data_IF_390877403315
#
_entry.id   IF_390877403315
#
_cell.length_a   1.000
_cell.length_b   1.000
_cell.length_c   1.000
_cell.angle_alpha   90.00
_cell.angle_beta   90.00
_cell.angle_gamma   90.00
#
_symmetry.space_group_name_H-M   'P 1'
#
loop_
_entity.id
_entity.type
_entity.pdbx_description
1 polymer ?
#
# COMPACT_ATOMS: atom_id res chain seq x y z
N UNK A 1 -14.60 -1.99 -9.27
CA UNK A 1 -15.76 -0.94 -8.08
C UNK A 1 -15.96 0.18 -8.99
N UNK A 2 -17.02 0.78 -8.97
CA UNK A 2 -17.71 1.65 -9.49
C UNK A 2 -16.70 3.15 -9.33
N UNK A 3 -16.24 3.64 -10.52
CA UNK A 3 -15.88 5.04 -10.45
C UNK A 3 -16.28 6.09 -11.48
N UNK A 4 -16.69 6.92 -10.89
CA UNK A 4 -18.05 7.82 -12.14
C UNK A 4 -18.62 7.43 -13.15
N UNK A 5 -19.71 6.08 -12.11
CA UNK A 5 -20.44 5.43 -13.62
C UNK A 5 -19.51 4.53 -14.14
N UNK A 6 -18.02 4.11 -14.46
CA UNK A 6 -17.52 3.18 -14.81
C UNK A 6 -16.69 2.08 -14.05
N UNK A 7 -17.08 0.48 -14.55
CA UNK A 7 -16.31 -0.42 -13.76
C UNK A 7 -14.77 -0.21 -14.09
N UNK A 8 -14.35 0.40 -12.60
CA UNK A 8 -13.07 -0.09 -12.55
C UNK A 8 -12.62 -1.22 -11.88
N UNK A 9 -11.18 -1.85 -12.12
CA UNK A 9 -10.33 -2.23 -11.26
C UNK A 9 -8.95 -1.48 -10.68
N UNK A 10 -8.95 -1.77 -9.48
CA UNK A 10 -7.80 -1.49 -8.90
C UNK A 10 -6.69 -2.54 -8.64
N UNK A 11 -5.69 -2.31 -8.98
CA UNK A 11 -4.21 -3.53 -8.73
C UNK A 11 -3.38 -2.55 -7.47
N UNK A 12 -2.86 -3.11 -6.79
CA UNK A 12 -1.96 -2.24 -5.79
C UNK A 12 -0.63 -3.56 -5.89
N UNK A 13 0.47 -2.84 -5.81
CA UNK A 13 1.89 -3.15 -5.78
C UNK A 13 2.10 -3.13 -4.26
N UNK A 14 2.58 -4.05 -3.83
CA UNK A 14 3.37 -4.20 -2.01
C UNK A 14 4.50 -5.05 -2.00
N UNK A 15 5.77 -4.24 -1.24
CA UNK A 15 6.62 -5.37 -0.91
C UNK A 15 6.00 -5.48 0.56
N UNK A 16 6.38 -6.84 0.91
CA UNK A 16 6.15 -7.77 2.45
C UNK A 16 6.97 -7.74 2.98
N UNK A 17 7.42 -6.86 4.28
CA UNK A 17 8.58 -7.69 5.32
C UNK A 17 8.27 -8.48 6.54
N UNK A 18 8.40 -9.62 6.46
CA UNK A 18 8.40 -10.49 7.58
C UNK A 18 9.39 -10.71 8.44
N UNK A 19 8.84 -10.67 9.54
CA UNK A 19 9.66 -11.15 10.73
C UNK A 19 9.64 -12.60 10.98
N UNK A 20 10.20 -13.67 11.46
CA UNK A 20 10.05 -15.07 11.55
C UNK A 20 10.55 -15.57 12.63
N UNK A 21 10.02 -16.63 13.52
CA UNK A 21 10.34 -17.48 14.27
C UNK A 21 10.15 -18.58 14.36
N UNK A 22 11.29 -19.31 15.01
CA UNK A 22 10.77 -20.75 15.40
C UNK A 22 10.53 -21.07 16.67
N UNK A 23 9.11 -21.47 16.62
CA UNK A 23 8.45 -21.91 17.58
C UNK A 23 8.22 -23.08 18.46
N UNK A 24 9.15 -23.71 19.03
CA UNK A 24 8.77 -24.94 19.27
C UNK A 24 9.76 -25.70 18.22
N UNK A 25 8.99 -26.32 17.00
CA UNK A 25 9.53 -26.64 16.03
C UNK A 25 9.43 -25.98 14.70
N UNK A 26 8.54 -24.76 14.46
CA UNK A 26 7.73 -24.98 13.31
C UNK A 26 8.26 -23.14 13.38
N UNK A 27 8.61 -22.53 12.23
CA UNK A 27 8.73 -20.89 11.54
C UNK A 27 7.23 -20.48 11.99
N UNK A 28 6.88 -19.87 12.23
CA UNK A 28 5.94 -18.76 12.42
C UNK A 28 5.84 -17.00 12.01
N UNK A 29 5.22 -16.47 11.17
CA UNK A 29 5.27 -15.04 11.00
C UNK A 29 5.17 -14.86 12.57
N UNK A 30 6.01 -13.77 13.20
CA UNK A 30 5.85 -13.11 14.11
C UNK A 30 5.49 -11.46 13.98
N UNK A 31 5.83 -10.90 12.94
CA UNK A 31 5.46 -9.55 11.96
C UNK A 31 5.19 -9.77 10.90
N UNK A 32 4.70 -9.02 10.37
CA UNK A 32 4.53 -8.87 8.82
C UNK A 32 4.24 -6.85 8.46
N UNK A 33 5.08 -6.34 7.90
CA UNK A 33 4.56 -5.12 7.63
C UNK A 33 4.14 -4.85 6.16
N UNK A 34 3.72 -4.26 5.43
CA UNK A 34 3.06 -3.82 4.11
C UNK A 34 3.92 -2.44 4.17
N UNK A 35 4.62 -2.05 2.52
CA UNK A 35 4.63 -0.77 2.33
C UNK A 35 4.38 -1.08 0.84
N UNK A 36 3.42 0.03 0.72
CA UNK A 36 2.65 0.28 -1.11
C UNK A 36 3.85 0.93 -2.17
N UNK A 37 4.13 0.31 -2.96
CA UNK A 37 4.96 1.06 -3.91
C UNK A 37 4.31 1.79 -5.24
N UNK A 38 3.11 1.04 -5.64
CA UNK A 38 2.19 1.92 -6.65
C UNK A 38 0.81 1.02 -6.84
N UNK A 39 -0.43 2.03 -7.15
CA UNK A 39 -1.23 1.53 -7.20
C UNK A 39 -1.77 1.83 -8.85
N UNK A 40 -2.38 0.96 -9.43
CA UNK A 40 -2.53 1.19 -11.16
C UNK A 40 -4.60 1.08 -10.91
N UNK A 41 -5.18 1.75 -11.47
CA UNK A 41 -6.67 2.20 -12.12
C UNK A 41 -7.21 2.31 -13.11
N UNK A 42 -7.51 1.28 -13.55
CA UNK A 42 -8.27 1.07 -14.74
C UNK A 42 -9.56 0.59 -15.30
N UNK A 43 -10.51 1.33 -16.15
CA UNK A 43 -11.68 0.56 -16.61
C UNK A 43 -11.28 -1.09 -17.07
N UNK A 44 -12.79 -2.01 -16.17
CA UNK A 44 -12.40 -3.84 -16.45
C UNK A 44 -13.02 -3.59 -18.44
N UNK A 45 -13.38 -2.72 -18.72
CA UNK A 45 -13.63 -3.01 -20.16
C UNK A 45 -12.92 -1.77 -21.04
N UNK A 46 -11.89 -2.58 -22.16
CA UNK A 46 -10.89 -1.60 -22.82
C UNK A 46 -11.43 -0.60 -23.34
N UNK A 47 -10.94 0.68 -23.36
CA UNK A 47 -11.20 2.04 -24.42
C UNK A 47 -12.36 2.86 -23.60
N UNK A 48 -13.14 2.52 -22.40
CA UNK A 48 -13.85 2.91 -21.53
C UNK A 48 -12.64 4.27 -20.90
N UNK A 49 -13.52 5.18 -20.44
CA UNK A 49 -13.35 6.48 -19.73
C UNK A 49 -13.99 6.41 -18.49
N UNK A 50 -12.89 6.64 -17.40
CA UNK A 50 -13.19 6.24 -15.90
C UNK A 50 -13.49 7.97 -15.45
N UNK A 51 -13.24 9.26 -16.34
CA UNK A 51 -13.50 10.29 -16.20
C UNK A 51 -12.69 10.83 -15.12
N UNK A 52 -12.04 10.77 -14.52
CA UNK A 52 -11.02 11.34 -13.36
C UNK A 52 -10.18 12.36 -14.01
N UNK A 53 -11.03 13.67 -12.74
CA UNK A 53 -10.70 14.58 -12.63
C UNK A 53 -8.83 14.93 -11.87
N UNK A 54 -7.92 15.30 -13.11
CA UNK A 54 -6.30 15.14 -12.35
C UNK A 54 -6.56 16.07 -10.66
N UNK A 55 -7.57 17.33 -10.75
CA UNK A 55 -7.90 17.96 -10.08
C UNK A 55 -7.67 16.83 -8.47
N UNK A 56 -8.79 15.75 -8.40
CA UNK A 56 -9.16 15.26 -6.99
C UNK A 56 -7.64 14.50 -6.95
N UNK A 57 -6.97 14.30 -7.06
CA UNK A 57 -5.72 13.79 -7.65
C UNK A 57 -4.64 14.74 -6.67
N UNK A 58 -4.74 15.82 -6.71
CA UNK A 58 -3.97 16.56 -5.81
C UNK A 58 -3.85 16.28 -4.39
N UNK A 59 -2.63 16.41 -3.34
CA UNK A 59 -2.44 16.08 -2.39
C UNK A 59 -2.90 14.58 -1.96
N UNK A 60 -3.08 13.72 -2.86
CA UNK A 60 -3.17 12.08 -2.67
C UNK A 60 -1.33 11.78 -2.63
N UNK A 61 -0.92 10.96 -2.02
CA UNK A 61 0.63 10.64 -1.67
C UNK A 61 0.45 9.41 -3.09
N UNK A 62 1.96 9.94 -3.93
CA UNK A 62 2.03 8.93 -5.08
C UNK A 62 2.00 7.52 -4.73
N UNK A 63 2.66 6.91 -3.57
CA UNK A 63 2.53 5.46 -3.29
C UNK A 63 1.06 4.71 -3.44
N UNK A 64 0.21 5.84 -2.80
CA UNK A 64 -1.54 5.20 -2.40
C UNK A 64 -2.42 5.90 -3.35
N UNK A 65 -1.63 6.74 -4.18
CA UNK A 65 -3.29 7.58 -5.10
C UNK A 65 -4.22 7.14 -5.42
N UNK A 66 -4.29 6.14 -6.29
CA UNK A 66 -5.48 5.83 -6.70
C UNK A 66 -6.11 5.11 -5.65
N UNK A 67 -5.45 4.33 -4.70
CA UNK A 67 -6.09 3.38 -3.39
C UNK A 67 -6.80 4.47 -2.70
N UNK A 68 -5.96 5.89 -2.49
CA UNK A 68 -7.16 6.88 -1.49
C UNK A 68 -8.15 7.82 -2.04
N UNK A 69 -7.73 7.38 -3.52
CA UNK A 69 -8.71 8.37 -5.21
C UNK A 69 -10.03 7.45 -4.53
N UNK A 70 -10.12 6.13 -4.87
CA UNK A 70 -10.81 5.45 -4.39
C UNK A 70 -11.80 4.88 -3.82
N UNK A 71 -11.19 5.02 -2.31
CA UNK A 71 -11.53 4.87 -1.38
C UNK A 71 -12.19 6.05 -0.69
N UNK A 72 -11.63 7.42 -0.89
CA UNK A 72 -12.37 8.74 -0.87
C UNK A 72 -14.12 9.06 -1.96
N UNK A 73 -13.61 8.64 -3.10
CA UNK A 73 -15.16 8.02 -3.83
C UNK A 73 -16.10 7.42 -3.13
N UNK A 74 -15.84 6.43 -2.37
CA UNK A 74 -16.39 5.64 -1.08
C UNK A 74 -17.35 5.72 -0.32
N UNK A 75 -16.51 7.11 0.11
CA UNK A 75 -16.72 7.66 1.54
C UNK A 75 -15.99 7.54 2.50
N UNK A 76 -14.75 6.74 1.98
CA UNK A 76 -14.24 6.66 3.29
C UNK A 76 -12.45 7.00 3.15
N UNK A 77 -11.40 6.83 3.87
CA UNK A 77 -10.29 6.95 4.19
C UNK A 77 -9.28 6.50 4.12
N UNK A 78 -7.93 6.79 4.06
CA UNK A 78 -6.34 6.37 4.11
C UNK A 78 -5.95 7.21 4.97
N UNK A 79 -4.94 6.21 5.95
CA UNK A 79 -4.55 6.61 6.79
C UNK A 79 -2.91 7.75 6.44
N UNK A 80 -2.26 8.99 6.39
CA UNK A 80 -1.85 9.53 5.64
C UNK A 80 -0.13 8.70 6.45
N UNK A 81 -0.21 8.26 7.60
CA UNK A 81 0.70 7.16 8.01
C UNK A 81 1.24 6.04 7.50
N UNK A 82 0.30 5.87 6.65
CA UNK A 82 0.71 4.29 5.97
C UNK A 82 2.19 4.39 5.18
N UNK A 83 2.93 2.87 5.52
CA UNK A 83 3.99 2.86 4.91
C UNK A 83 4.02 2.61 3.52
N UNK A 84 5.28 3.64 2.89
CA UNK A 84 5.16 3.74 0.54
C UNK A 84 6.51 3.79 0.65
N UNK A 85 6.86 3.75 -0.58
CA UNK A 85 7.82 3.80 -1.29
C UNK A 85 8.31 5.46 -1.36
N UNK A 86 7.09 6.50 -1.29
CA UNK A 86 7.33 7.99 -1.37
C UNK A 86 8.00 8.70 0.21
N UNK A 87 7.79 7.36 1.02
CA UNK A 87 8.42 8.26 2.64
C UNK A 87 10.08 7.33 2.28
N UNK A 88 10.51 6.90 2.20
CA UNK A 88 11.61 6.48 2.45
C UNK A 88 12.67 6.32 3.70
N UNK A 89 12.66 7.78 4.27
CA UNK A 89 13.32 8.47 5.62
C UNK A 89 12.15 6.50 6.29
N UNK A 90 10.95 6.42 6.57
CA UNK A 90 10.27 5.34 7.49
C UNK A 90 10.73 4.55 6.94
N UNK A 91 10.57 3.66 5.47
CA UNK A 91 11.00 2.33 5.21
C UNK A 91 12.35 2.38 5.81
N UNK A 92 13.55 3.07 5.56
CA UNK A 92 14.71 2.67 6.12
C UNK A 92 14.97 2.44 7.45
N UNK A 93 14.19 3.08 8.30
CA UNK A 93 13.56 3.11 9.46
C UNK A 93 13.59 1.38 10.05
N UNK A 94 12.24 1.03 9.49
CA UNK A 94 11.39 -0.13 9.41
C UNK A 94 12.63 -1.77 8.26
N UNK A 95 13.56 -1.27 7.75
CA UNK A 95 14.47 -2.06 7.60
C UNK A 95 15.47 -2.12 9.05
N UNK A 96 16.28 -0.95 9.44
CA UNK A 96 16.49 -0.46 10.30
C UNK A 96 16.56 -1.53 11.77
N UNK A 97 14.73 -1.24 12.46
CA UNK A 97 14.56 -1.91 13.19
C UNK A 97 14.32 -3.43 12.93
N UNK A 98 14.29 -4.21 11.73
CA UNK A 98 14.41 -5.50 11.54
C UNK A 98 15.89 -6.06 11.85
N UNK A 99 16.50 -5.26 11.09
CA UNK A 99 17.91 -5.75 11.25
C UNK A 99 18.73 -5.54 12.73
N UNK A 100 18.45 -4.71 13.59
CA UNK A 100 18.45 -4.86 15.23
C UNK A 100 17.60 -6.55 15.34
N UNK A 101 16.64 -6.13 14.95
CA UNK A 101 15.75 -8.03 15.89
C UNK A 101 16.86 -8.68 15.39
N UNK A 102 17.06 -9.23 14.03
CA UNK A 102 17.80 -10.04 14.24
C UNK A 102 19.19 -10.40 14.73
N UNK A 103 19.38 -8.98 15.21
CA UNK A 103 21.02 -8.92 16.09
C UNK A 103 20.61 -9.44 17.42
N UNK A 104 19.32 -9.39 18.15
CA UNK A 104 18.99 -9.52 19.82
C UNK A 104 19.13 -10.76 19.19
N UNK A 105 20.04 -10.81 20.78
CA UNK A 105 20.56 -12.63 21.30
C UNK A 105 19.35 -12.58 22.11
N UNK A 106 18.21 -13.62 21.76
CA UNK A 106 16.91 -14.05 22.24
C UNK A 106 17.67 -15.16 23.98
#
# INVERSE_FOLDING_TARGET
>A
MMVNGTLAQIESYRRLLYRVEKRTTDWKISQMTSINENDDLRPVIAGQDLHINPQDLVGLRPSYQFLAYVRQAAGGEISAELLGTDRPADVDQLYAEAEDWLCQTK
#
